data_IF_601318745796
#
_entry.id   IF_601318745796
#
_cell.length_a   1.000
_cell.length_b   1.000
_cell.length_c   1.000
_cell.angle_alpha   90.00
_cell.angle_beta   90.00
_cell.angle_gamma   90.00
#
_symmetry.space_group_name_H-M   'P 1'
#
loop_
_entity.id
_entity.type
_entity.pdbx_description
1 polymer ?
#
# COMPACT_ATOMS: atom_id res chain seq x y z
N UNK A 1 -15.30 2.44 12.32
CA UNK A 1 -14.42 1.12 12.06
C UNK A 1 -14.85 0.15 14.16
N UNK A 2 -13.84 0.97 14.67
CA UNK A 2 -13.92 0.02 15.88
C UNK A 2 -15.20 -0.38 16.75
N UNK A 3 -16.19 0.48 16.32
CA UNK A 3 -17.89 -0.09 17.03
C UNK A 3 -18.21 -1.31 15.92
N UNK A 4 -18.09 -1.39 14.51
CA UNK A 4 -18.11 -2.37 13.66
C UNK A 4 -17.45 -3.95 14.03
N UNK A 5 -16.07 -3.57 14.97
CA UNK A 5 -15.42 -4.66 15.06
C UNK A 5 -15.69 -5.06 16.34
N UNK A 6 -16.31 -4.46 17.35
CA UNK A 6 -16.36 -4.89 18.83
C UNK A 6 -17.11 -6.29 18.86
N UNK A 7 -18.00 -6.52 17.92
CA UNK A 7 -18.82 -7.49 18.11
C UNK A 7 -17.90 -8.91 18.35
N UNK A 8 -17.25 -9.01 17.29
CA UNK A 8 -16.32 -10.17 17.16
C UNK A 8 -15.35 -10.68 18.27
N UNK A 9 -14.96 -11.34 17.98
CA UNK A 9 -14.02 -12.64 19.23
C UNK A 9 -12.74 -12.31 18.42
N UNK A 10 -11.79 -11.74 19.58
CA UNK A 10 -10.41 -11.12 19.27
C UNK A 10 -9.58 -11.87 18.34
N UNK A 11 -9.46 -13.50 18.93
CA UNK A 11 -8.52 -14.75 18.22
C UNK A 11 -8.65 -14.80 17.04
N UNK A 12 -10.26 -15.22 16.70
CA UNK A 12 -10.89 -15.83 15.87
C UNK A 12 -10.71 -14.64 14.72
N UNK A 13 -10.69 -13.31 14.92
CA UNK A 13 -11.16 -12.47 13.96
C UNK A 13 -9.42 -12.07 13.28
N UNK A 14 -8.52 -11.74 14.14
CA UNK A 14 -7.00 -11.50 13.89
C UNK A 14 -6.72 -12.89 12.93
N UNK A 15 -7.00 -14.17 13.41
CA UNK A 15 -6.44 -15.30 12.87
C UNK A 15 -6.95 -15.43 11.42
N UNK A 16 -8.58 -15.34 11.50
CA UNK A 16 -9.07 -15.14 9.90
C UNK A 16 -8.63 -14.31 9.03
N UNK A 17 -8.76 -13.10 9.57
CA UNK A 17 -8.05 -11.71 8.52
C UNK A 17 -6.72 -12.28 8.13
N UNK A 18 -5.90 -12.69 9.43
CA UNK A 18 -4.30 -12.85 8.77
C UNK A 18 -4.11 -13.88 8.18
N UNK A 19 -4.88 -15.10 8.05
CA UNK A 19 -4.96 -15.85 6.92
C UNK A 19 -5.37 -15.56 5.47
N UNK A 20 -6.25 -14.10 5.93
CA UNK A 20 -6.63 -14.00 4.11
C UNK A 20 -5.69 -13.14 3.72
N UNK A 21 -5.09 -12.37 4.62
CA UNK A 21 -3.78 -11.11 3.91
C UNK A 21 -2.70 -12.15 3.65
N UNK A 22 -2.58 -13.42 4.29
CA UNK A 22 -1.72 -14.52 3.31
C UNK A 22 -2.28 -14.41 1.92
N UNK A 23 -3.52 -15.04 1.81
CA UNK A 23 -4.43 -15.75 0.61
C UNK A 23 -4.33 -14.23 -0.46
N UNK A 24 -4.33 -13.07 -0.06
CA UNK A 24 -4.64 -11.90 -0.77
C UNK A 24 -2.71 -11.40 -1.22
N UNK A 25 -1.68 -11.19 -0.25
CA UNK A 25 -0.61 -11.46 -1.02
C UNK A 25 -0.39 -12.81 -1.50
N UNK A 26 -0.57 -13.83 -1.90
CA UNK A 26 -0.11 -15.28 -3.03
C UNK A 26 -0.71 -14.22 -3.68
N UNK A 27 -2.29 -14.12 -4.07
CA UNK A 27 -2.93 -13.44 -5.19
C UNK A 27 -2.33 -12.84 -5.83
N UNK A 28 -1.76 -11.72 -5.17
CA UNK A 28 -0.94 -10.71 -5.88
C UNK A 28 0.33 -11.29 -6.97
N UNK A 29 1.15 -11.95 -5.99
CA UNK A 29 2.30 -11.78 -6.40
C UNK A 29 2.11 -13.57 -7.63
N UNK A 30 1.03 -14.73 -7.00
CA UNK A 30 0.69 -15.34 -8.20
C UNK A 30 1.35 -14.98 -9.60
N UNK A 31 0.92 -14.01 -10.62
CA UNK A 31 0.90 -13.91 -12.07
C UNK A 31 2.64 -13.46 -12.37
N UNK A 32 3.35 -12.40 -11.65
CA UNK A 32 4.63 -12.26 -11.62
C UNK A 32 5.51 -13.10 -10.99
N UNK A 33 5.34 -13.93 -10.00
CA UNK A 33 6.52 -14.26 -9.63
C UNK A 33 6.61 -15.82 -9.08
N UNK A 34 5.18 -16.28 -9.54
CA UNK A 34 4.60 -17.82 -9.01
C UNK A 34 4.56 -18.24 -10.35
N UNK A 35 3.76 -18.18 -11.57
CA UNK A 35 3.61 -18.65 -12.80
C UNK A 35 4.96 -18.24 -13.67
N UNK A 36 5.61 -19.94 -14.27
CA UNK A 36 6.40 -19.80 -15.23
C UNK A 36 6.18 -19.53 -16.21
N UNK A 37 5.01 -19.75 -17.02
CA UNK A 37 4.64 -19.97 -18.32
C UNK A 37 3.79 -18.61 -18.60
N UNK A 38 3.91 -17.99 -19.64
CA UNK A 38 3.25 -16.32 -20.29
C UNK A 38 1.53 -16.90 -19.97
N UNK A 39 1.62 -17.75 -21.07
CA UNK A 39 -0.08 -18.20 -21.15
C UNK A 39 -0.89 -18.12 -19.97
N UNK A 40 -0.01 -18.75 -18.95
CA UNK A 40 -0.94 -18.97 -17.93
C UNK A 40 -1.09 -17.72 -17.28
N UNK A 41 -0.24 -16.97 -16.88
CA UNK A 41 -0.53 -15.82 -16.54
C UNK A 41 -1.84 -14.76 -16.92
N UNK A 42 -1.61 -14.56 -18.21
CA UNK A 42 -3.11 -14.05 -19.10
C UNK A 42 -4.05 -14.70 -18.88
N UNK A 43 -3.92 -16.42 -19.07
CA UNK A 43 -5.19 -17.01 -18.78
C UNK A 43 -5.70 -16.59 -17.26
N UNK A 44 -4.88 -16.73 -16.44
CA UNK A 44 -5.52 -15.97 -14.96
C UNK A 44 -6.07 -14.82 -15.02
N UNK A 45 -5.86 -13.98 -15.70
CA UNK A 45 -6.11 -12.02 -15.16
C UNK A 45 -7.16 -12.29 -15.82
N UNK A 46 -7.29 -12.73 -17.15
CA UNK A 46 -8.67 -13.07 -17.87
C UNK A 46 -9.79 -13.50 -17.38
N UNK A 47 -9.57 -14.03 -16.51
CA UNK A 47 -10.70 -15.04 -15.92
C UNK A 47 -11.64 -14.60 -15.66
N UNK A 48 -12.98 -14.50 -15.50
CA UNK A 48 -14.14 -13.73 -14.83
C UNK A 48 -14.18 -14.55 -13.21
N UNK A 49 -14.59 -13.86 -12.80
CA UNK A 49 -14.16 -13.54 -10.88
C UNK A 49 -15.63 -14.91 -10.70
N UNK A 50 -16.50 -15.28 -11.14
CA UNK A 50 -17.25 -15.38 -11.43
C UNK A 50 -17.23 -17.02 -12.26
N UNK A 51 -16.70 -17.48 -11.23
CA UNK A 51 -15.68 -19.28 -12.15
C UNK A 51 -16.83 -20.16 -13.12
N UNK A 52 -18.24 -19.85 -12.61
CA UNK A 52 -19.10 -20.79 -13.21
C UNK A 52 -19.27 -20.28 -14.70
N UNK A 53 -18.96 -19.33 -15.19
CA UNK A 53 -18.93 -18.73 -16.42
C UNK A 53 -17.69 -19.29 -17.08
N UNK A 54 -16.83 -19.67 -16.45
CA UNK A 54 -15.83 -20.76 -17.53
C UNK A 54 -15.01 -21.67 -16.59
N UNK A 55 -15.81 -22.60 -16.31
CA UNK A 55 -15.53 -23.53 -15.14
C UNK A 55 -14.56 -24.66 -15.79
N UNK A 56 -14.64 -24.89 -17.19
CA UNK A 56 -13.08 -25.32 -17.55
C UNK A 56 -12.18 -24.80 -17.72
N UNK A 57 -12.25 -23.45 -18.02
CA UNK A 57 -10.78 -23.06 -17.71
C UNK A 57 -10.52 -22.61 -16.11
N UNK A 58 -10.95 -22.58 -15.03
CA UNK A 58 -10.79 -22.42 -13.47
C UNK A 58 -9.95 -23.81 -13.94
N UNK A 59 -10.81 -24.85 -13.96
CA UNK A 59 -10.77 -26.18 -13.19
C UNK A 59 -8.95 -26.39 -13.94
N UNK A 60 -8.53 -25.99 -15.27
CA UNK A 60 -7.02 -26.14 -15.56
C UNK A 60 -6.33 -25.15 -14.84
N UNK A 61 -6.92 -24.29 -14.87
CA UNK A 61 -6.07 -23.04 -13.69
C UNK A 61 -5.72 -23.81 -13.08
N UNK A 62 -7.01 -24.25 -11.87
CA UNK A 62 -7.02 -24.90 -11.06
C UNK A 62 -5.84 -25.92 -10.18
N UNK A 63 -5.76 -27.03 -11.14
CA UNK A 63 -5.01 -28.35 -11.51
C UNK A 63 -3.45 -28.02 -11.32
N UNK A 64 -3.09 -26.75 -12.64
CA UNK A 64 -1.60 -26.12 -12.10
C UNK A 64 -1.54 -25.83 -10.68
N UNK A 65 -2.13 -24.86 -10.40
CA UNK A 65 -2.04 -24.05 -9.24
C UNK A 65 -1.58 -25.19 -8.30
N UNK A 66 -2.19 -26.45 -8.04
CA UNK A 66 -2.53 -27.60 -6.86
C UNK A 66 -1.22 -28.32 -7.27
N UNK A 67 -0.90 -28.66 -8.78
CA UNK A 67 0.42 -29.24 -8.89
C UNK A 67 1.61 -28.46 -8.36
N UNK A 68 1.49 -27.11 -8.92
CA UNK A 68 3.10 -26.26 -8.26
C UNK A 68 2.79 -25.86 -7.28
N UNK A 69 1.95 -25.85 -6.14
CA UNK A 69 1.86 -25.04 -4.80
C UNK A 69 1.04 -26.02 -4.01
N UNK A 70 0.86 -26.98 -4.02
CA UNK A 70 -0.30 -27.69 -3.34
C UNK A 70 -1.46 -27.41 -3.07
N UNK A 71 -2.24 -28.04 -2.51
CA UNK A 71 -3.69 -27.97 -2.11
C UNK A 71 -4.12 -27.42 -1.33
N UNK A 72 -2.98 -27.06 0.04
CA UNK A 72 -3.15 -25.83 0.72
C UNK A 72 -3.43 -24.18 0.30
N UNK A 73 -2.46 -24.23 -0.47
CA UNK A 73 -2.21 -22.76 -1.10
C UNK A 73 -3.52 -22.98 -1.99
N UNK A 74 -4.01 -23.42 -3.08
CA UNK A 74 -4.69 -23.63 -3.96
C UNK A 74 -6.46 -23.59 -3.56
N UNK A 75 -6.37 -24.32 -2.54
CA UNK A 75 -7.69 -23.99 -1.70
C UNK A 75 -7.87 -22.09 -0.88
N UNK A 76 -6.51 -21.81 -0.56
CA UNK A 76 -6.83 -20.24 -0.03
C UNK A 76 -6.94 -19.62 -1.22
N UNK A 77 -6.35 -20.04 -2.29
CA UNK A 77 -6.95 -19.11 -3.81
C UNK A 77 -7.96 -18.85 -3.72
N UNK A 78 -8.87 -20.43 -3.93
CA UNK A 78 -10.27 -20.65 -4.74
C UNK A 78 -11.24 -20.10 -3.59
N UNK A 79 -11.06 -19.96 -1.89
CA UNK A 79 -11.65 -19.26 -1.27
C UNK A 79 -11.52 -18.15 -1.49
N UNK A 80 -10.49 -17.53 -1.37
CA UNK A 80 -10.57 -15.68 -1.67
C UNK A 80 -11.35 -15.65 -3.07
N UNK A 81 -10.86 -16.57 -4.05
CA UNK A 81 -11.71 -16.10 -5.26
C UNK A 81 -13.06 -15.88 -5.27
N UNK A 82 -14.02 -17.24 -4.16
CA UNK A 82 -15.70 -17.08 -4.40
C UNK A 82 -15.68 -15.86 -3.24
N UNK A 83 -14.60 -15.62 -2.04
CA UNK A 83 -15.68 -14.41 -1.08
C UNK A 83 -15.07 -12.72 -2.22
N UNK A 84 -14.01 -12.80 -3.05
CA UNK A 84 -14.52 -11.68 -4.31
C UNK A 84 -15.04 -11.96 -5.12
N UNK A 85 -16.07 -12.82 -5.44
CA UNK A 85 -16.96 -12.89 -6.12
C UNK A 85 -18.51 -12.38 -5.25
N UNK A 86 -18.56 -12.79 -4.62
CA UNK A 86 -19.61 -12.63 -3.15
C UNK A 86 -19.35 -10.82 -3.31
N UNK A 87 -18.03 -10.55 -2.54
CA UNK A 87 -17.92 -9.29 -2.46
C UNK A 87 -18.61 -8.45 -3.51
N UNK A 88 -17.81 -8.53 -4.37
CA UNK A 88 -18.31 -8.05 -5.67
C UNK A 88 -19.74 -8.08 -6.21
N UNK A 89 -20.31 -8.85 -5.69
CA UNK A 89 -22.08 -8.79 -6.11
C UNK A 89 -22.59 -7.69 -4.77
N UNK A 90 -22.20 -7.87 -3.67
CA UNK A 90 -22.68 -6.94 -2.59
C UNK A 90 -22.39 -5.44 -2.65
N UNK A 91 -21.20 -5.33 -3.54
CA UNK A 91 -20.62 -3.39 -3.70
C UNK A 91 -21.43 -3.34 -4.77
N UNK A 92 -22.07 -4.04 -5.69
CA UNK A 92 -22.50 -3.95 -6.75
C UNK A 92 -23.69 -3.45 -6.11
N UNK A 93 -24.50 -4.57 -5.71
CA UNK A 93 -26.19 -4.03 -4.92
C UNK A 93 -25.88 -2.82 -4.11
N UNK A 94 -25.15 -2.41 -3.57
CA UNK A 94 -24.81 -1.25 -2.72
C UNK A 94 -24.19 0.18 -3.18
N UNK A 95 -24.44 -0.05 -4.92
CA UNK A 95 -23.86 0.92 -5.86
C UNK A 95 -22.38 1.78 -5.42
N UNK A 96 -21.18 1.14 -4.85
CA UNK A 96 -20.09 1.67 -4.11
C UNK A 96 -19.20 1.88 -5.30
N UNK A 97 -19.17 2.91 -6.03
CA UNK A 97 -18.36 3.24 -7.29
C UNK A 97 -16.72 2.93 -7.32
N UNK A 98 -15.85 3.49 -5.91
CA UNK A 98 -14.76 2.99 -5.98
C UNK A 98 -14.50 1.67 -6.05
N UNK A 99 -15.23 0.80 -6.08
CA UNK A 99 -15.00 -0.62 -6.68
C UNK A 99 -16.10 -0.96 -8.00
N UNK A 100 -16.06 -0.32 -8.94
CA UNK A 100 -16.82 -0.27 -10.21
C UNK A 100 -16.09 -1.25 -10.90
N UNK A 101 -16.14 -2.05 -11.27
CA UNK A 101 -15.27 -2.98 -12.41
C UNK A 101 -14.19 -3.69 -11.82
N UNK A 102 -14.34 -3.56 -10.30
CA UNK A 102 -13.11 -4.41 -9.29
C UNK A 102 -13.23 -5.96 -9.41
N UNK A 103 -14.55 -6.12 -9.31
CA UNK A 103 -14.76 -7.77 -9.61
C UNK A 103 -15.57 -8.25 -10.68
N UNK A 104 -14.97 -7.62 -11.84
CA UNK A 104 -14.93 -8.74 -13.67
C UNK A 104 -14.37 -9.59 -13.40
N UNK A 105 -12.82 -9.48 -13.25
CA UNK A 105 -12.13 -10.51 -13.13
C UNK A 105 -10.77 -10.77 -12.13
N UNK A 106 -10.36 -12.10 -12.71
CA UNK A 106 -8.93 -11.95 -11.54
C UNK A 106 -8.03 -11.00 -11.67
N UNK A 107 -7.83 -10.14 -12.53
CA UNK A 107 -6.70 -9.36 -12.36
C UNK A 107 -7.30 -7.99 -12.39
N UNK A 108 -8.90 -7.86 -12.42
CA UNK A 108 -9.21 -6.42 -11.58
C UNK A 108 -9.48 -7.00 -9.76
N UNK A 109 -9.49 -7.85 -9.64
CA UNK A 109 -9.37 -8.64 -8.31
C UNK A 109 -8.09 -8.15 -7.59
N UNK A 110 -6.97 -8.22 -8.34
CA UNK A 110 -5.75 -8.20 -7.77
C UNK A 110 -5.61 -7.01 -8.26
N UNK A 111 -5.82 -5.96 -9.00
CA UNK A 111 -5.28 -4.17 -8.60
C UNK A 111 -6.36 -3.48 -8.18
N UNK A 112 -7.63 -4.39 -7.50
CA UNK A 112 -8.14 -3.59 -6.27
C UNK A 112 -7.77 -3.81 -5.10
N UNK A 113 -7.07 -5.20 -4.86
CA UNK A 113 -6.83 -6.08 -3.61
C UNK A 113 -5.11 -4.98 -3.30
N UNK A 114 -4.71 -4.56 -4.45
CA UNK A 114 -3.01 -4.10 -4.36
C UNK A 114 -3.41 -2.56 -4.60
N UNK A 115 -4.42 -2.11 -4.68
CA UNK A 115 -4.23 -0.64 -4.40
C UNK A 115 -5.49 -0.33 -3.08
N UNK A 116 -5.71 -1.58 -2.18
CA UNK A 116 -5.84 -2.15 -0.87
C UNK A 116 -5.27 -1.97 0.11
N UNK A 117 -3.98 -2.89 -0.16
CA UNK A 117 -2.75 -3.40 0.67
C UNK A 117 -2.52 -3.07 1.64
N UNK A 118 -1.91 -1.69 1.92
CA UNK A 118 -2.00 -0.63 3.41
C UNK A 118 -2.90 -1.12 4.36
N UNK A 119 -4.19 -0.90 3.71
CA UNK A 119 -5.34 -0.33 4.58
C UNK A 119 -5.85 -2.46 4.87
N UNK A 120 -5.65 -3.53 4.54
CA UNK A 120 -5.68 -4.66 4.29
C UNK A 120 -4.90 -4.79 5.90
N UNK A 121 -3.63 -4.38 5.69
CA UNK A 121 -2.83 -4.19 7.08
C UNK A 121 -2.86 -3.64 8.00
N UNK A 122 -3.82 -2.24 8.06
CA UNK A 122 -4.24 -1.30 8.87
C UNK A 122 -5.24 -1.93 10.17
N UNK A 123 -6.20 -3.18 8.76
CA UNK A 123 -6.93 -3.31 9.85
C UNK A 123 -6.78 -4.58 10.47
N UNK A 124 -5.67 -5.44 9.91
CA UNK A 124 -4.59 -6.01 11.11
C UNK A 124 -4.38 -5.47 12.16
N UNK A 125 -3.84 -4.65 11.87
CA UNK A 125 -3.21 -3.95 13.55
C UNK A 125 -4.20 -2.97 13.97
N UNK A 126 -5.40 -3.15 13.60
CA UNK A 126 -6.90 -2.48 14.24
C UNK A 126 -7.68 -3.42 15.21
N UNK A 127 -8.01 -4.67 14.86
CA UNK A 127 -8.54 -6.19 15.40
C UNK A 127 -8.38 -6.69 16.61
N UNK A 128 -7.09 -6.54 17.31
CA UNK A 128 -6.62 -6.94 18.77
C UNK A 128 -6.82 -5.70 19.82
N UNK A 129 -7.03 -4.46 19.48
CA UNK A 129 -7.93 -3.16 20.33
C UNK A 129 -9.34 -3.38 20.35
N UNK A 130 -9.71 -3.02 19.16
CA UNK A 130 -11.10 -3.18 18.40
C UNK A 130 -12.18 -4.28 18.70
N UNK A 131 -11.63 -5.48 18.41
CA UNK A 131 -12.32 -6.59 18.88
C UNK A 131 -12.50 -6.98 20.18
N UNK A 132 -13.59 -7.16 20.75
CA UNK A 132 -13.67 -7.27 22.42
C UNK A 132 -15.20 -8.48 22.43
N UNK A 133 -15.73 -9.21 21.81
CA UNK A 133 -17.02 -9.43 21.77
C UNK A 133 -16.67 -11.11 21.82
N UNK A 134 -17.87 -11.66 21.28
CA UNK A 134 -17.92 -13.33 20.90
C UNK A 134 -18.40 -14.14 19.76
N UNK A 135 -18.63 -13.38 18.62
CA UNK A 135 -18.78 -13.75 17.45
C UNK A 135 -17.19 -14.06 17.14
N UNK A 136 -17.57 -15.59 16.52
CA UNK A 136 -16.24 -15.88 16.18
C UNK A 136 -16.55 -15.81 14.46
N UNK A 137 -15.59 -15.52 13.68
CA UNK A 137 -15.27 -15.30 12.47
C UNK A 137 -14.93 -16.34 11.53
N UNK A 138 -15.87 -17.38 10.85
CA UNK A 138 -15.06 -18.24 9.72
C UNK A 138 -14.63 -17.65 9.00
N UNK A 139 -13.14 -18.57 8.35
CA UNK A 139 -12.10 -18.37 7.25
C UNK A 139 -13.36 -17.84 6.18
N UNK A 140 -14.32 -18.73 5.33
CA UNK A 140 -15.13 -18.67 4.13
C UNK A 140 -15.90 -17.43 4.28
N UNK A 141 -16.04 -16.37 5.21
CA UNK A 141 -16.72 -15.45 5.49
C UNK A 141 -16.02 -13.64 5.77
N UNK A 142 -14.92 -14.11 5.90
CA UNK A 142 -13.70 -13.23 6.50
C UNK A 142 -13.56 -11.96 5.51
N UNK A 143 -13.16 -12.32 4.28
CA UNK A 143 -12.90 -10.80 3.66
C UNK A 143 -14.47 -10.25 3.29
N UNK A 144 -15.94 -10.81 3.06
CA UNK A 144 -17.29 -10.05 3.33
C UNK A 144 -17.27 -9.57 4.56
N UNK A 145 -16.87 -10.20 5.59
CA UNK A 145 -16.99 -8.96 6.69
C UNK A 145 -16.38 -8.26 6.80
N UNK A 146 -15.30 -7.57 6.36
CA UNK A 146 -13.85 -7.39 7.10
C UNK A 146 -13.66 -6.36 5.58
N UNK A 147 -13.42 -6.80 4.18
CA UNK A 147 -13.61 -5.52 3.48
C UNK A 147 -14.02 -4.52 2.91
N UNK A 148 -15.36 -4.50 3.42
CA UNK A 148 -16.73 -3.67 3.74
C UNK A 148 -16.21 -2.55 4.35
N UNK A 149 -15.54 -2.92 5.68
CA UNK A 149 -14.91 -1.75 6.58
C UNK A 149 -13.69 -1.15 6.46
N UNK A 150 -12.67 -1.87 5.21
CA UNK A 150 -11.83 -1.25 4.66
C UNK A 150 -12.22 -0.42 3.72
N UNK A 151 -13.15 -0.69 2.86
CA UNK A 151 -13.60 0.15 1.84
C UNK A 151 -14.05 1.51 1.62
N UNK A 152 -15.35 1.28 3.38
CA UNK A 152 -16.16 2.52 3.32
C UNK A 152 -15.60 3.47 4.58
N UNK A 153 -14.88 2.75 5.58
CA UNK A 153 -14.11 3.12 6.72
C UNK A 153 -12.72 3.97 6.15
N UNK A 154 -11.71 2.69 6.21
CA UNK A 154 -10.56 3.10 5.79
C UNK A 154 -10.06 3.83 4.60
N UNK A 155 -10.41 3.28 3.08
CA UNK A 155 -9.84 3.91 2.07
C UNK A 155 -10.45 5.25 1.67
N UNK A 156 -12.06 5.21 2.34
CA UNK A 156 -12.58 6.56 2.51
C UNK A 156 -11.98 7.86 2.89
N UNK A 157 -11.40 7.48 4.21
CA UNK A 157 -10.98 8.18 4.92
C UNK A 157 -9.52 8.84 5.05
N UNK A 158 -9.03 8.31 4.54
CA UNK A 158 -7.47 8.65 3.77
C UNK A 158 -7.70 9.22 2.47
N UNK A 159 -8.38 8.87 1.48
CA UNK A 159 -8.92 9.23 0.08
C UNK A 159 -9.31 10.50 0.11
N UNK A 160 -10.72 11.09 1.46
CA UNK A 160 -11.49 11.67 1.35
C UNK A 160 -9.92 13.03 2.29
N UNK A 161 -9.11 12.92 2.85
CA UNK A 161 -8.00 13.92 2.73
C UNK A 161 -7.40 13.92 1.93
N UNK A 162 -7.32 13.45 0.92
CA UNK A 162 -6.10 13.49 -0.51
C UNK A 162 -7.33 14.11 -1.31
N UNK A 163 -8.28 14.24 -1.49
CA UNK A 163 -9.15 14.89 -2.51
C UNK A 163 -9.38 16.34 -1.51
N UNK A 164 -9.45 16.12 -0.33
CA UNK A 164 -9.57 17.79 0.21
C UNK A 164 -8.29 18.54 0.44
N UNK A 165 -7.28 17.77 -0.01
CA UNK A 165 -5.99 18.61 -0.16
C UNK A 165 -6.10 18.72 -1.81
N UNK A 166 -6.55 18.32 -2.70
CA UNK A 166 -6.85 18.80 -3.84
C UNK A 166 -7.77 19.70 -3.91
N UNK A 167 -8.71 20.32 -3.38
CA UNK A 167 -9.75 21.12 -3.60
C UNK A 167 -8.79 22.68 -2.93
N UNK A 168 -8.67 22.65 -1.98
CA UNK A 168 -7.08 23.57 -1.64
C UNK A 168 -6.30 23.88 -2.44
N UNK A 169 -5.29 22.82 -2.99
CA UNK A 169 -4.36 23.02 -4.30
C UNK A 169 -4.81 23.62 -5.74
N UNK A 170 -6.16 23.50 -6.40
CA UNK A 170 -6.31 22.95 -7.45
C UNK A 170 -7.39 23.97 -7.97
N UNK A 171 -8.00 25.14 -8.16
CA UNK A 171 -8.82 25.72 -8.09
C UNK A 171 -9.85 25.06 -9.55
N UNK A 172 -9.60 24.65 -10.26
CA UNK A 172 -10.77 23.43 -11.28
C UNK A 172 -10.74 22.19 -10.32
N UNK A 173 -10.59 22.00 -9.37
CA UNK A 173 -10.98 20.35 -8.90
C UNK A 173 -12.03 20.72 -7.89
N UNK A 174 -12.97 19.98 -8.11
CA UNK A 174 -14.42 19.96 -7.16
C UNK A 174 -14.40 18.54 -6.87
N UNK A 175 -14.76 18.81 -5.16
CA UNK A 175 -15.12 17.43 -4.37
C UNK A 175 -16.88 17.36 -4.55
N UNK A 176 -17.52 15.87 -5.44
CA UNK A 176 -18.60 16.05 -4.99
C UNK A 176 -18.88 14.85 -4.37
N UNK A 177 -20.35 15.21 -3.46
CA UNK A 177 -20.59 14.00 -2.28
C UNK A 177 -21.53 13.39 -2.77
N UNK A 178 -21.89 12.29 -2.06
CA UNK A 178 -23.08 11.26 -2.53
C UNK A 178 -23.10 10.78 -1.14
N UNK A 179 -24.47 9.85 -1.11
CA UNK A 179 -25.03 9.64 0.39
C UNK A 179 -23.50 8.37 0.99
N UNK A 180 -23.37 7.77 0.43
CA UNK A 180 -22.39 6.88 1.08
C UNK A 180 -20.82 7.10 0.07
N UNK A 181 -20.74 8.04 -0.75
CA UNK A 181 -19.68 8.56 -1.51
C UNK A 181 -19.02 9.75 -1.81
N UNK A 182 -17.93 9.32 -2.30
CA UNK A 182 -17.16 10.84 -2.80
C UNK A 182 -16.18 10.53 -3.62
N UNK A 183 -16.24 11.73 -5.01
CA UNK A 183 -14.68 12.02 -6.14
C UNK A 183 -14.73 13.05 -6.04
N UNK A 184 -13.62 12.85 -6.91
CA UNK A 184 -13.45 14.46 -7.66
C UNK A 184 -13.74 14.82 -8.96
N UNK A 185 -13.63 15.93 -9.53
CA UNK A 185 -14.13 16.44 -10.96
C UNK A 185 -12.99 15.12 -11.56
N UNK A 186 -12.25 15.16 -11.39
CA UNK A 186 -11.25 14.24 -12.50
C UNK A 186 -10.24 13.65 -11.19
N UNK A 187 -9.05 12.33 -11.96
CA UNK A 187 -7.99 11.98 -10.82
C UNK A 187 -6.62 12.73 -11.71
N UNK A 188 -5.86 12.29 -10.68
CA UNK A 188 -4.17 12.30 -11.09
C UNK A 188 -3.68 11.09 -10.88
N UNK A 189 -3.05 11.06 -12.31
CA UNK A 189 -2.56 9.51 -11.90
C UNK A 189 -1.11 9.36 -11.01
N UNK A 190 -0.97 8.26 -10.66
CA UNK A 190 0.12 8.03 -9.62
C UNK A 190 1.56 7.95 -10.54
N UNK A 191 2.42 8.82 -9.90
CA UNK A 191 3.66 7.80 -10.77
C UNK A 191 4.24 6.51 -10.07
N UNK A 192 3.92 5.85 -9.29
CA UNK A 192 4.15 4.75 -9.02
C UNK A 192 2.46 3.90 -9.16
N UNK A 193 2.54 3.19 -10.43
CA UNK A 193 1.14 2.32 -10.82
C UNK A 193 1.09 0.92 -10.13
N UNK A 194 2.32 0.59 -8.74
CA UNK A 194 2.55 -0.64 -8.51
C UNK A 194 1.68 -0.54 -7.29
N UNK A 195 1.29 0.24 -6.67
CA UNK A 195 0.80 0.85 -5.38
C UNK A 195 1.44 0.12 -4.05
N UNK A 196 2.78 0.41 -4.28
CA UNK A 196 3.97 0.51 -3.30
C UNK A 196 3.96 1.14 -1.97
N UNK A 197 4.88 0.75 -1.10
CA UNK A 197 4.87 1.60 0.32
C UNK A 197 5.68 2.80 -0.45
N UNK A 198 5.34 4.00 0.24
CA UNK A 198 6.30 5.40 -0.45
C UNK A 198 7.71 4.73 0.30
N UNK A 199 8.83 5.00 -1.05
CA UNK A 199 10.45 5.14 -0.55
C UNK A 199 10.83 5.99 -1.30
N UNK A 200 11.59 7.03 -0.78
CA UNK A 200 12.62 7.79 -1.98
C UNK A 200 13.40 7.29 -3.01
N UNK A 201 13.92 5.84 -3.33
CA UNK A 201 14.20 5.24 -4.18
C UNK A 201 13.96 3.58 -4.16
N UNK A 202 13.38 3.11 -5.05
CA UNK A 202 13.35 1.66 -4.77
C UNK A 202 15.00 1.31 -4.76
N UNK A 203 14.94 -0.08 -4.72
CA UNK A 203 16.27 -1.17 -4.98
C UNK A 203 16.24 -1.07 -6.09
N UNK A 204 15.25 -1.12 -7.11
CA UNK A 204 15.50 -1.04 -8.39
C UNK A 204 15.80 -0.01 -9.20
N UNK A 205 15.50 0.84 -8.65
CA UNK A 205 16.24 2.75 -9.08
C UNK A 205 17.33 3.24 -8.83
N UNK A 206 18.04 2.58 -7.60
CA UNK A 206 19.36 2.70 -6.82
C UNK A 206 20.51 2.13 -7.72
N UNK A 207 20.01 1.05 -8.34
CA UNK A 207 20.79 0.33 -9.54
C UNK A 207 20.09 -0.78 -9.88
N UNK A 208 20.17 -1.09 -11.49
CA UNK A 208 19.40 -2.32 -11.77
C UNK A 208 20.16 -3.42 -11.25
N UNK A 209 19.81 -4.47 -10.69
CA UNK A 209 20.42 -5.64 -10.32
C UNK A 209 20.81 -6.35 -11.39
N UNK A 210 22.35 -5.50 -11.73
CA UNK A 210 23.12 -6.36 -12.72
C UNK A 210 23.34 -7.59 -12.65
N UNK A 211 23.16 -8.64 -13.47
CA UNK A 211 23.42 -10.39 -13.20
C UNK A 211 24.88 -10.40 -12.13
N UNK A 212 25.60 -9.40 -12.47
CA UNK A 212 27.05 -10.10 -11.76
C UNK A 212 26.67 -9.24 -10.49
N UNK A 213 25.82 -8.47 -9.79
CA UNK A 213 26.12 -8.17 -8.64
C UNK A 213 24.82 -9.58 -7.69
N UNK A 214 23.84 -10.31 -8.83
CA UNK A 214 22.95 -11.08 -8.05
C UNK A 214 24.37 -12.30 -8.01
N UNK A 215 25.22 -12.89 -8.61
CA UNK A 215 26.01 -13.77 -9.29
C UNK A 215 26.83 -13.36 -7.66
N UNK A 216 27.47 -12.54 -7.64
CA UNK A 216 28.04 -11.85 -6.52
C UNK A 216 27.45 -11.99 -4.69
N UNK A 217 26.54 -12.11 -4.77
CA UNK A 217 25.92 -11.85 -3.31
C UNK A 217 25.27 -13.33 -3.06
N UNK A 218 25.69 -14.76 -3.29
CA UNK A 218 25.77 -16.18 -3.41
C UNK A 218 23.85 -16.08 -2.52
N UNK A 219 22.83 -16.22 -3.35
CA UNK A 219 21.70 -16.01 -2.65
C UNK A 219 20.98 -17.72 -3.02
N UNK A 220 20.49 -17.92 -1.38
CA UNK A 220 19.79 -19.45 -1.13
C UNK A 220 18.81 -19.46 -1.99
N UNK A 221 19.07 -20.98 -2.67
CA UNK A 221 18.30 -21.49 -3.58
C UNK A 221 16.65 -21.47 -2.84
N UNK A 222 15.54 -20.70 -3.64
CA UNK A 222 14.14 -20.45 -3.39
C UNK A 222 13.30 -22.14 -4.35
N UNK A 223 12.44 -22.25 -3.15
CA UNK A 223 11.33 -23.43 -4.20
C UNK A 223 10.05 -22.92 -4.76
N UNK A 224 10.48 -23.30 -5.86
CA UNK A 224 8.93 -22.77 -6.53
C UNK A 224 8.05 -23.21 -6.51
N UNK A 225 7.69 -23.70 -5.32
CA UNK A 225 6.34 -24.35 -4.80
C UNK A 225 5.78 -23.43 -3.89
N UNK A 226 6.32 -22.23 -3.56
CA UNK A 226 6.22 -21.45 -2.63
C UNK A 226 6.19 -20.00 -3.15
N UNK A 227 5.50 -19.05 -2.95
CA UNK A 227 5.41 -17.36 -3.50
C UNK A 227 6.59 -16.70 -2.26
N UNK A 228 6.40 -17.37 -1.01
CA UNK A 228 7.17 -16.73 0.00
C UNK A 228 7.73 -17.58 0.97
N UNK A 229 8.63 -17.27 1.43
CA UNK A 229 9.80 -18.39 2.15
C UNK A 229 10.64 -17.51 3.05
N UNK A 230 10.96 -18.07 4.39
CA UNK A 230 12.29 -17.73 4.89
C UNK A 230 13.91 -17.37 4.00
N UNK A 231 13.80 -18.47 2.86
CA UNK A 231 14.77 -18.22 2.18
C UNK A 231 14.50 -16.90 1.52
N UNK A 232 13.51 -16.77 0.42
CA UNK A 232 13.34 -15.27 0.03
C UNK A 232 13.40 -13.76 1.03
N UNK A 233 12.67 -13.90 2.25
CA UNK A 233 13.63 -13.43 2.80
C UNK A 233 14.70 -12.94 3.58
N UNK A 234 15.43 -14.08 3.65
CA UNK A 234 16.99 -13.61 3.64
C UNK A 234 18.03 -13.16 2.40
N UNK A 235 17.72 -13.91 1.30
CA UNK A 235 17.64 -12.87 -0.19
C UNK A 235 17.71 -11.68 -0.06
N UNK A 236 16.48 -11.22 0.27
CA UNK A 236 15.71 -9.88 -0.08
C UNK A 236 16.78 -8.98 0.74
N UNK A 237 17.67 -9.67 1.88
CA UNK A 237 18.43 -8.98 2.99
C UNK A 237 19.37 -8.77 2.62
N UNK A 238 20.15 -9.69 2.09
CA UNK A 238 21.59 -9.53 1.06
C UNK A 238 21.10 -9.21 -0.26
N UNK A 239 20.60 -8.92 -1.30
CA UNK A 239 20.30 -8.40 -1.78
C UNK A 239 20.15 -6.43 -1.58
N UNK A 240 19.10 -6.34 -0.99
CA UNK A 240 19.39 -4.88 0.43
C UNK A 240 20.80 -4.68 0.15
N UNK A 241 21.45 -5.47 1.44
CA UNK A 241 22.78 -4.99 1.81
C UNK A 241 23.81 -4.72 0.49
N UNK A 242 24.19 -5.58 -0.63
CA UNK A 242 24.26 -5.03 -1.60
C UNK A 242 24.07 -3.76 -2.54
N UNK A 243 22.92 -3.73 -2.77
CA UNK A 243 22.70 -2.50 -3.62
C UNK A 243 22.80 -1.39 -2.85
N UNK A 244 22.65 -1.09 -1.77
CA UNK A 244 23.19 -0.16 -0.65
C UNK A 244 24.19 0.00 0.03
N UNK A 245 25.15 -0.99 -0.28
CA UNK A 245 26.79 -1.18 0.10
C UNK A 245 27.26 0.51 0.17
N UNK A 246 27.37 1.41 -1.45
CA UNK A 246 28.14 2.30 -1.27
C UNK A 246 27.36 3.09 -0.41
N UNK A 247 26.46 3.15 0.71
CA UNK A 247 25.91 3.80 1.62
C UNK A 247 26.48 3.46 3.43
N UNK A 248 27.30 2.18 3.42
CA UNK A 248 27.41 1.83 4.40
C UNK A 248 26.12 1.08 5.32
N UNK A 249 25.08 0.39 4.13
CA UNK A 249 24.06 -0.26 4.85
C UNK A 249 24.34 -1.06 6.05
N UNK A 250 25.11 -1.66 5.88
CA UNK A 250 25.54 -3.54 6.32
C UNK A 250 26.63 -2.63 7.95
N UNK A 251 27.28 -1.64 8.13
CA UNK A 251 27.94 -0.95 9.03
C UNK A 251 26.38 0.09 9.75
N UNK A 252 25.49 0.19 9.23
CA UNK A 252 24.32 1.22 10.26
C UNK A 252 23.60 0.25 10.92
N UNK A 253 22.56 0.80 11.89
CA UNK A 253 21.23 -0.04 12.54
C UNK A 253 20.88 -1.08 12.12
N UNK A 254 20.98 -1.08 10.42
CA UNK A 254 20.14 -1.63 9.62
C UNK A 254 20.91 -3.20 9.97
N UNK A 255 22.10 -3.41 10.50
CA UNK A 255 22.36 -5.18 10.43
C UNK A 255 21.56 -5.40 11.57
N UNK A 256 21.33 -4.42 12.69
CA UNK A 256 20.55 -4.93 14.02
C UNK A 256 18.83 -5.72 13.51
N UNK A 257 18.62 -5.00 12.50
CA UNK A 257 16.89 -5.37 11.95
C UNK A 257 17.40 -6.57 10.88
N UNK A 258 18.70 -6.83 10.09
CA UNK A 258 18.67 -8.01 9.38
C UNK A 258 18.90 -8.66 10.19
N UNK A 259 20.29 -8.80 11.18
CA UNK A 259 20.07 -10.14 12.15
C UNK A 259 19.18 -10.56 13.17
N UNK A 260 18.25 -9.78 13.36
CA UNK A 260 16.96 -10.28 13.60
C UNK A 260 15.52 -11.14 13.19
N UNK A 261 15.89 -10.45 11.72
CA UNK A 261 14.69 -11.06 11.22
C UNK A 261 15.08 -12.62 10.09
N UNK A 262 16.94 -12.58 10.40
CA UNK A 262 17.17 -14.02 9.69
C UNK A 262 17.25 -14.83 10.88
N UNK A 263 17.44 -14.38 12.36
CA UNK A 263 17.29 -15.63 13.30
C UNK A 263 16.37 -15.54 13.29
N UNK A 264 14.51 -15.28 12.84
CA UNK A 264 13.56 -15.08 13.10
C UNK A 264 12.66 -16.17 11.87
N UNK A 265 13.41 -15.71 10.64
CA UNK A 265 13.31 -16.21 9.73
C UNK A 265 13.45 -18.15 9.56
N UNK A 266 14.31 -18.09 10.36
CA UNK A 266 15.00 -19.67 10.49
C UNK A 266 13.76 -20.30 11.60
N UNK A 267 13.45 -19.72 11.82
CA UNK A 267 12.27 -20.29 13.30
C UNK A 267 10.65 -20.17 12.32
N UNK A 268 10.46 -19.70 11.38
CA UNK A 268 9.00 -19.52 10.96
C UNK A 268 8.61 -21.20 10.45
N UNK A 269 7.11 -21.04 10.84
CA UNK A 269 5.98 -22.49 10.89
C UNK A 269 5.89 -22.51 9.38
N UNK A 270 6.09 -23.56 8.58
CA UNK A 270 5.23 -23.46 7.09
C UNK A 270 6.21 -22.44 6.25
N UNK A 271 7.71 -21.63 6.85
CA UNK A 271 8.10 -20.93 5.88
C UNK A 271 7.93 -19.88 6.07
N UNK A 272 6.75 -19.69 6.26
CA UNK A 272 5.66 -18.79 6.32
C UNK A 272 5.64 -17.16 7.38
N UNK A 273 4.96 -18.43 8.80
CA UNK A 273 4.57 -17.62 9.96
C UNK A 273 5.46 -17.68 11.01
N UNK A 274 5.91 -16.32 11.64
CA UNK A 274 6.03 -16.04 12.73
C UNK A 274 5.76 -15.89 14.17
N UNK A 275 5.83 -17.42 14.84
CA UNK A 275 5.36 -17.10 16.20
C UNK A 275 6.41 -16.85 17.32
N UNK A 276 6.01 -16.33 18.28
CA UNK A 276 7.22 -16.13 19.52
C UNK A 276 6.63 -15.50 20.47
N UNK A 277 6.30 -16.22 22.22
CA UNK A 277 6.44 -15.82 23.41
C UNK A 277 7.46 -13.97 23.87
N UNK A 278 6.66 -13.29 24.37
CA UNK A 278 7.09 -12.08 24.66
C UNK A 278 8.82 -12.59 25.21
N UNK A 279 8.60 -13.36 26.09
CA UNK A 279 9.94 -14.17 27.00
C UNK A 279 10.78 -14.39 26.05
N UNK A 280 10.88 -14.57 24.86
CA UNK A 280 11.57 -15.38 23.63
C UNK A 280 11.89 -14.42 22.84
N UNK A 281 11.34 -13.32 22.79
CA UNK A 281 11.43 -12.14 21.76
C UNK A 281 12.63 -10.78 22.74
N UNK A 282 12.35 -10.78 24.27
CA UNK A 282 13.39 -10.12 24.41
C UNK A 282 14.86 -11.61 25.18
N UNK A 283 14.54 -12.25 25.33
CA UNK A 283 15.75 -13.37 25.39
C UNK A 283 16.48 -12.53 23.58
N UNK A 284 16.18 -13.08 22.82
CA UNK A 284 16.74 -13.15 20.95
C UNK A 284 17.10 -11.18 20.86
N UNK A 285 16.43 -10.51 21.36
CA UNK A 285 16.15 -9.00 21.40
C UNK A 285 17.90 -8.70 21.82
N UNK A 286 17.78 -9.62 22.92
CA UNK A 286 18.96 -9.00 24.14
C UNK A 286 20.40 -9.78 23.79
N UNK A 287 20.22 -11.06 23.18
CA UNK A 287 21.02 -11.56 22.46
C UNK A 287 22.11 -11.05 21.06
N UNK A 288 21.16 -10.45 20.43
CA UNK A 288 21.38 -9.40 19.37
C UNK A 288 21.85 -8.07 19.87
N UNK A 289 21.49 -7.51 20.99
CA UNK A 289 21.67 -6.20 21.30
C UNK A 289 21.49 -5.02 20.51
N UNK A 290 19.71 -5.65 20.13
CA UNK A 290 18.96 -4.67 19.80
C UNK A 290 18.83 -3.29 20.23
N UNK A 291 18.97 -1.94 19.45
CA UNK A 291 19.07 -0.65 19.87
C UNK A 291 17.29 -0.54 20.20
N UNK A 292 17.38 0.39 21.87
CA UNK A 292 15.40 0.60 22.14
C UNK A 292 14.86 1.10 20.94
N UNK A 293 15.33 1.84 20.19
CA UNK A 293 14.09 2.28 18.86
C UNK A 293 13.86 1.12 17.79
N UNK A 294 14.97 0.27 18.52
CA UNK A 294 14.58 -0.92 16.77
C UNK A 294 13.56 -2.14 17.55
N UNK A 295 13.76 -2.25 18.94
CA UNK A 295 13.05 -3.09 19.87
C UNK A 295 11.61 -2.43 19.66
N UNK A 296 11.22 -1.07 19.93
CA UNK A 296 10.24 -0.70 19.71
C UNK A 296 9.52 -1.17 18.43
N UNK A 297 10.28 -0.33 17.58
CA UNK A 297 9.62 -0.09 15.96
C UNK A 297 9.17 -2.00 15.47
N UNK A 298 10.15 -3.05 16.21
CA UNK A 298 9.44 -4.73 15.92
C UNK A 298 8.04 -4.89 16.01
N UNK A 299 7.41 -4.13 17.86
CA UNK A 299 6.39 -4.39 18.00
C UNK A 299 5.29 -3.96 17.72
N UNK A 300 4.12 -4.05 17.41
CA UNK A 300 3.01 -2.90 16.56
C UNK A 300 2.36 -2.53 18.20
N UNK A 301 2.29 -1.49 18.21
CA UNK A 301 1.51 -0.87 19.52
C UNK A 301 0.09 -0.12 18.74
N UNK A 302 -0.73 -0.16 19.93
CA UNK A 302 -2.28 0.49 19.84
C UNK A 302 -2.23 1.29 19.36
N UNK A 303 -3.21 2.01 18.75
CA UNK A 303 -3.12 3.42 17.55
C UNK A 303 -4.54 2.87 16.79
N UNK A 304 -4.91 4.69 16.74
CA UNK A 304 -5.68 5.15 15.65
C UNK A 304 -5.93 4.24 14.24
N UNK A 305 -6.58 4.09 13.28
CA UNK A 305 -6.81 3.33 12.06
C UNK A 305 -5.75 4.26 11.75
N UNK A 306 -5.43 5.57 11.17
CA UNK A 306 -4.53 6.15 10.64
C UNK A 306 -3.02 6.07 11.26
N UNK A 307 -3.41 6.10 12.67
CA UNK A 307 -1.23 5.26 12.93
C UNK A 307 -1.61 3.94 12.64
N UNK A 308 -2.09 3.15 12.08
CA UNK A 308 -2.28 1.83 11.86
C UNK A 308 -1.98 1.88 10.37
N UNK A 309 -2.17 3.26 9.52
CA UNK A 309 -1.80 2.96 8.18
C UNK A 309 -0.01 3.70 7.54
N UNK A 310 0.12 3.95 9.21
CA UNK A 310 1.71 4.58 8.85
C UNK A 310 2.43 3.64 9.73
N UNK A 311 2.02 2.14 10.45
CA UNK A 311 2.79 1.19 10.85
C UNK A 311 3.44 0.97 10.09
N UNK A 312 4.63 0.23 10.75
CA UNK A 312 5.70 -0.87 9.77
C UNK A 312 6.01 -2.20 10.62
N UNK A 313 5.31 -2.13 11.51
CA UNK A 313 5.91 -2.99 12.53
C UNK A 313 5.18 -4.52 12.13
N UNK A 314 6.42 -5.51 12.25
CA UNK A 314 6.13 -7.02 11.25
C UNK A 314 5.54 -7.58 12.68
N UNK A 315 5.71 -7.75 14.04
CA UNK A 315 5.05 -8.68 15.03
C UNK A 315 4.40 -7.77 15.63
N UNK A 316 3.05 -8.54 15.68
CA UNK A 316 1.53 -8.27 16.33
C UNK A 316 1.38 -8.90 17.06
N UNK A 317 1.03 -8.28 18.88
CA UNK A 317 0.62 -8.92 19.88
C UNK A 317 -0.75 -9.27 20.07
N UNK A 318 -1.12 -10.93 20.23
CA UNK A 318 -2.31 -11.54 19.88
C UNK A 318 -2.21 -12.38 21.29
N UNK A 319 -3.02 -12.85 22.25
CA UNK A 319 -3.18 -13.71 22.77
C UNK A 319 -2.18 -14.27 23.95
N UNK A 320 -0.67 -13.16 23.92
CA UNK A 320 0.25 -13.13 24.84
C UNK A 320 1.17 -13.81 23.81
N UNK A 321 1.26 -13.71 22.49
CA UNK A 321 2.13 -14.31 21.44
C UNK A 321 2.39 -12.95 20.62
N UNK A 322 3.62 -12.87 20.27
CA UNK A 322 4.07 -12.08 19.29
C UNK A 322 3.80 -12.99 18.00
N UNK A 323 3.15 -12.36 17.09
CA UNK A 323 2.64 -12.93 16.08
C UNK A 323 2.86 -12.02 14.50
N UNK A 324 3.47 -13.06 13.69
CA UNK A 324 3.77 -11.94 11.89
C UNK A 324 4.40 -12.87 11.30
N UNK A 325 4.52 -12.42 9.75
CA UNK A 325 4.69 -13.36 8.89
C UNK A 325 6.56 -12.96 8.38
N UNK A 326 6.96 -13.56 7.33
CA UNK A 326 7.91 -13.21 6.63
C UNK A 326 7.68 -11.95 5.65
N UNK A 327 6.36 -11.77 4.89
CA UNK A 327 6.15 -11.03 4.56
C UNK A 327 6.19 -9.26 5.43
N UNK A 328 5.87 -9.46 6.55
CA UNK A 328 5.55 -8.39 7.33
C UNK A 328 7.14 -8.21 7.58
N UNK A 329 7.66 -9.24 7.74
CA UNK A 329 9.23 -8.72 7.93
C UNK A 329 9.71 -8.01 7.00
N UNK A 330 9.61 -8.50 6.05
CA UNK A 330 9.94 -7.96 4.48
C UNK A 330 10.08 -6.14 4.26
N UNK A 331 8.51 -6.45 4.32
CA UNK A 331 8.06 -5.14 4.89
C UNK A 331 8.87 -3.83 5.76
N UNK A 332 8.78 -4.89 6.91
CA UNK A 332 9.33 -3.92 7.91
C UNK A 332 11.39 -3.73 7.60
N UNK A 333 11.61 -4.45 6.98
CA UNK A 333 13.11 -4.06 6.38
C UNK A 333 13.22 -2.87 5.06
N UNK A 334 11.98 -2.67 4.46
CA UNK A 334 12.21 -1.78 3.62
C UNK A 334 11.95 -0.50 4.07
N UNK A 335 11.38 -0.32 5.03
CA UNK A 335 10.93 0.45 6.09
C UNK A 335 12.19 1.22 6.74
N UNK A 336 12.80 -0.26 7.73
CA UNK A 336 14.05 0.11 8.95
C UNK A 336 14.70 0.42 7.60
N UNK A 337 15.39 -0.03 6.85
CA UNK A 337 16.49 0.34 5.59
C UNK A 337 16.55 1.90 5.45
N UNK A 338 15.27 2.59 5.00
CA UNK A 338 15.27 4.07 4.50
C UNK A 338 15.21 4.66 6.08
N UNK A 339 14.67 4.06 7.01
CA UNK A 339 15.45 4.79 8.55
C UNK A 339 16.45 5.08 8.33
N UNK A 340 17.36 4.05 8.27
CA UNK A 340 18.90 3.83 8.43
C UNK A 340 19.53 4.99 7.10
N UNK A 341 19.09 4.90 6.23
CA UNK A 341 20.16 5.35 5.14
C UNK A 341 19.48 6.77 5.27
N UNK A 342 18.00 7.56 5.43
CA UNK A 342 17.90 8.81 5.66
C UNK A 342 18.92 9.77 6.65
N UNK A 343 19.80 9.38 7.57
CA UNK A 343 20.98 9.40 8.23
C UNK A 343 21.75 9.85 7.31
N UNK A 344 21.90 9.46 6.05
CA UNK A 344 22.98 9.33 4.80
C UNK A 344 23.09 10.59 4.40
N UNK A 345 23.86 11.61 4.12
CA UNK A 345 23.79 12.59 3.59
C UNK A 345 23.79 12.22 2.04
N UNK A 346 24.79 11.20 1.63
CA UNK A 346 24.95 10.63 -0.22
C UNK A 346 23.93 10.17 -0.48
N UNK A 347 23.44 9.24 0.55
CA UNK A 347 22.35 8.70 0.16
C UNK A 347 20.89 9.43 -0.23
N UNK A 348 20.98 10.70 0.14
CA UNK A 348 19.93 11.57 0.11
C UNK A 348 20.26 12.20 -0.99
N UNK A 349 21.48 12.55 -1.30
CA UNK A 349 21.75 13.54 -2.36
C UNK A 349 21.72 12.75 -3.98
N UNK A 350 22.00 11.62 -3.42
CA UNK A 350 21.45 10.34 -5.16
C UNK A 350 20.68 9.73 -5.22
N UNK A 351 19.58 9.67 -3.98
CA UNK A 351 18.24 9.85 -4.00
C UNK A 351 17.52 11.01 -4.85
N UNK A 352 17.76 11.95 -4.35
CA UNK A 352 17.34 13.24 -5.12
C UNK A 352 17.87 13.55 -6.52
N UNK A 353 18.70 13.10 -6.92
CA UNK A 353 19.19 12.84 -8.46
C UNK A 353 18.31 11.80 -9.29
N UNK A 354 18.27 10.84 -8.75
CA UNK A 354 17.23 9.52 -9.82
C UNK A 354 15.99 10.62 -9.41
N UNK A 355 15.77 10.95 -8.69
CA UNK A 355 13.50 11.16 -8.67
C UNK A 355 13.83 12.22 -9.73
N UNK A 356 14.81 13.56 -9.73
CA UNK A 356 14.48 14.10 -11.03
C UNK A 356 14.90 14.27 -12.13
N UNK A 357 15.82 12.74 -12.43
CA UNK A 357 16.11 11.88 -13.78
C UNK A 357 14.46 11.40 -13.91
N UNK A 358 13.83 10.98 -13.06
CA UNK A 358 12.42 10.30 -13.59
C UNK A 358 11.38 10.91 -13.49
N UNK A 359 11.65 11.87 -13.10
CA UNK A 359 10.55 13.43 -13.38
C UNK A 359 10.96 13.89 -14.39
N UNK A 360 12.29 13.67 -15.53
CA UNK A 360 12.84 14.21 -16.22
C UNK A 360 12.25 13.52 -17.75
N UNK A 361 11.93 12.07 -17.75
CA UNK A 361 12.27 11.07 -18.19
C UNK A 361 10.18 11.31 -18.34
N UNK A 362 9.58 11.39 -17.28
CA UNK A 362 8.00 11.36 -17.50
C UNK A 362 7.66 12.70 -18.14
N UNK A 363 7.93 13.24 -18.08
CA UNK A 363 7.70 14.81 -18.75
C UNK A 363 8.37 14.96 -20.44
N UNK A 364 9.44 14.19 -20.47
CA UNK A 364 9.99 14.02 -22.51
C UNK A 364 8.44 12.64 -22.55
N UNK A 365 7.92 11.89 -21.95
CA UNK A 365 7.45 10.74 -22.71
C UNK A 365 5.73 11.80 -22.63
N UNK A 366 5.18 12.80 -21.59
CA UNK A 366 4.44 14.01 -21.81
C UNK A 366 4.37 15.09 -22.75
N UNK A 367 5.75 14.93 -23.75
CA UNK A 367 6.01 15.87 -25.24
C UNK A 367 6.41 17.14 -24.55
N UNK A 368 7.02 16.98 -22.88
CA UNK A 368 7.91 18.34 -22.89
C UNK A 368 9.25 18.35 -23.24
N UNK A 369 9.61 19.40 -23.99
CA UNK A 369 10.95 19.58 -24.28
C UNK A 369 12.15 19.72 -23.15
N UNK A 370 13.38 18.45 -22.69
CA UNK A 370 13.96 19.07 -21.61
C UNK A 370 15.01 20.40 -21.79
N UNK A 371 15.27 21.04 -20.90
CA UNK A 371 16.60 22.03 -21.38
C UNK A 371 17.51 21.54 -20.58
N UNK A 372 18.80 22.11 -21.21
CA UNK A 372 19.87 21.67 -20.36
C UNK A 372 20.52 23.18 -18.95
N UNK A 373 19.24 23.85 -19.25
CA UNK A 373 19.74 25.28 -18.66
C UNK A 373 19.06 25.37 -17.22
N UNK A 374 19.80 24.67 -16.10
CA UNK A 374 18.72 24.53 -14.92
C UNK A 374 18.73 26.11 -13.69
N UNK A 375 19.68 27.00 -14.57
CA UNK A 375 19.51 28.24 -13.56
C UNK A 375 18.75 29.23 -14.39
N UNK A 376 17.92 29.78 -14.02
CA UNK A 376 16.93 31.35 -14.66
C UNK A 376 17.53 31.76 -13.24
N UNK A 377 17.67 33.62 -13.90
CA UNK A 377 17.52 34.50 -13.16
C UNK A 377 18.12 34.69 -11.74
N UNK A 378 19.33 33.57 -12.04
CA UNK A 378 20.14 33.44 -10.89
C UNK A 378 19.72 32.28 -9.56
N UNK A 379 18.31 32.10 -10.37
CA UNK A 379 17.51 30.96 -9.20
C UNK A 379 17.99 29.44 -10.05
N UNK A 380 18.01 28.39 -9.04
CA UNK A 380 18.54 27.12 -9.16
C UNK A 380 17.20 26.15 -9.77
N UNK A 381 16.83 25.45 -10.30
CA UNK A 381 16.16 24.75 -10.95
C UNK A 381 15.83 22.85 -10.69
N UNK A 382 15.79 22.20 -10.44
CA UNK A 382 16.12 20.73 -10.45
C UNK A 382 15.68 20.66 -11.78
N UNK A 383 14.74 20.59 -12.60
CA UNK A 383 14.18 20.12 -14.02
C UNK A 383 13.51 21.61 -14.76
N UNK A 384 13.73 22.01 -15.74
CA UNK A 384 13.70 22.89 -16.56
C UNK A 384 12.88 22.46 -17.81
N UNK A 385 11.68 23.04 -18.30
CA UNK A 385 11.21 22.20 -19.73
C UNK A 385 10.71 23.09 -20.38
N UNK A 386 10.01 23.12 -21.67
CA UNK A 386 9.57 23.88 -22.75
C UNK A 386 7.85 22.78 -23.20
N UNK A 387 6.75 23.62 -23.00
CA UNK A 387 5.86 22.83 -24.14
C UNK A 387 5.10 24.12 -24.53
N UNK A 388 4.67 23.73 -25.76
CA UNK A 388 4.08 24.97 -26.28
C UNK A 388 4.33 26.25 -25.98
N UNK A 389 5.92 26.44 -26.11
CA UNK A 389 6.50 27.89 -26.07
C UNK A 389 5.96 28.35 -24.34
N UNK A 390 6.07 28.14 -23.63
CA UNK A 390 5.93 27.98 -21.78
C UNK A 390 6.89 27.49 -21.52
N UNK A 391 7.55 27.91 -20.69
CA UNK A 391 8.92 27.59 -20.02
C UNK A 391 8.58 27.17 -18.62
N UNK A 392 8.48 26.06 -18.47
CA UNK A 392 8.08 25.65 -16.33
C UNK A 392 9.35 25.05 -16.01
N UNK A 393 9.52 25.73 -14.87
CA UNK A 393 10.58 25.56 -13.91
C UNK A 393 9.79 24.49 -12.59
N UNK A 394 10.87 23.71 -12.58
CA UNK A 394 9.98 22.36 -11.42
C UNK A 394 11.30 22.17 -10.60
N UNK A 395 10.67 22.25 -8.84
CA UNK A 395 11.53 21.68 -8.56
C UNK A 395 11.04 20.06 -7.86
N UNK A 396 12.16 19.57 -7.24
CA UNK A 396 11.69 18.72 -6.98
C UNK A 396 11.96 18.23 -5.66
N UNK A 397 11.01 17.53 -4.82
CA UNK A 397 11.42 17.50 -3.54
C UNK A 397 11.16 15.70 -3.06
N UNK A 398 12.00 15.39 -3.27
CA UNK A 398 12.04 13.67 -2.47
C UNK A 398 11.40 13.56 -0.73
N UNK A 399 10.72 14.14 -0.44
CA UNK A 399 10.09 13.94 1.04
C UNK A 399 9.07 12.88 1.60
N UNK A 400 9.30 12.29 2.18
CA UNK A 400 8.38 11.10 2.67
C UNK A 400 7.32 12.29 3.44
N UNK A 401 5.92 11.79 2.61
CA UNK A 401 4.98 12.98 3.50
C UNK A 401 4.43 11.96 4.65
N UNK A 402 4.47 12.08 5.52
CA UNK A 402 3.63 11.61 7.11
C UNK A 402 2.13 12.36 6.83
N UNK A 403 1.23 11.37 6.67
CA UNK A 403 -0.04 10.98 6.25
C UNK A 403 -0.60 11.36 7.51
N UNK A 404 -0.39 11.17 8.66
CA UNK A 404 -0.94 11.71 10.48
C UNK A 404 -0.53 13.47 10.00
N UNK A 405 0.23 13.83 9.38
CA UNK A 405 0.53 15.22 9.39
C UNK A 405 -0.82 16.10 9.18
N UNK A 406 -0.95 15.45 7.54
CA UNK A 406 -2.29 15.80 7.10
C UNK A 406 -4.00 15.46 7.50
N UNK A 407 -3.88 14.87 8.43
CA UNK A 407 -4.87 15.05 9.40
C UNK A 407 -4.71 15.84 10.59
N UNK A 408 -3.59 16.32 11.27
CA UNK A 408 -3.44 17.30 12.52
C UNK A 408 -3.73 18.59 11.44
N UNK A 409 -3.22 18.90 10.11
CA UNK A 409 -3.72 20.23 9.50
C UNK A 409 -5.45 20.13 9.40
N UNK A 410 -6.39 19.51 8.94
CA UNK A 410 -7.40 19.50 8.65
C UNK A 410 -8.49 19.03 9.64
N UNK A 411 -8.11 18.24 10.63
CA UNK A 411 -9.00 18.15 12.25
C UNK A 411 -8.97 19.37 12.68
N UNK A 412 -8.32 20.27 12.55
CA UNK A 412 -8.38 21.84 13.18
C UNK A 412 -9.09 22.97 11.71
N UNK A 413 -9.66 22.33 10.93
CA UNK A 413 -10.25 23.53 9.85
C UNK A 413 -12.03 22.69 9.90
N UNK A 414 -12.72 22.88 10.34
CA UNK A 414 -14.23 22.70 10.07
C UNK A 414 -14.26 22.93 8.31
N UNK A 415 -14.46 21.87 7.48
CA UNK A 415 -14.70 21.68 6.06
C UNK A 415 -16.63 21.90 6.45
N UNK A 416 -16.49 23.43 5.95
CA UNK A 416 -17.58 24.45 5.61
C UNK A 416 -18.11 23.69 4.41
N UNK A 417 -19.26 23.38 4.21
CA UNK A 417 -19.17 22.86 2.83
C UNK A 417 -20.02 24.35 2.10
N UNK A 418 -19.51 24.98 0.83
CA UNK A 418 -19.74 25.91 0.28
C UNK A 418 -21.51 25.88 -0.07
N UNK A 419 -22.16 26.15 0.15
CA UNK A 419 -23.56 26.15 -0.47
C UNK A 419 -23.58 25.90 -1.54
N UNK A 420 -23.97 25.28 -1.87
CA UNK A 420 -24.23 25.53 -3.57
C UNK A 420 -25.53 26.56 -3.75
N UNK A 421 -25.37 27.42 -4.30
CA UNK A 421 -26.01 28.20 -4.95
C UNK A 421 -27.15 28.39 -5.15
N UNK A 422 -28.26 29.02 -4.24
CA UNK A 422 -29.54 29.09 -4.63
C UNK A 422 -29.71 30.02 -5.91
N UNK A 423 -30.27 29.05 -7.00
CA UNK A 423 -31.44 29.81 -8.02
C UNK A 423 -32.31 30.68 -7.32
N UNK A 424 -31.62 32.59 -7.27
CA UNK A 424 -32.12 33.30 -7.35
C UNK A 424 -33.12 33.48 -8.96
N UNK A 425 -34.47 33.16 -8.75
CA UNK A 425 -35.90 33.59 -10.03
C UNK A 425 -35.65 35.01 -9.51
N UNK A 426 -35.39 36.11 -10.63
CA UNK A 426 -36.05 37.02 -11.21
C UNK A 426 -36.86 37.15 -11.79
N UNK A 427 -38.10 37.20 -11.25
CA UNK A 427 -39.48 37.93 -12.12
C UNK A 427 -39.30 39.09 -12.35
N UNK A 428 -39.91 39.61 -12.98
CA UNK A 428 -39.51 41.47 -13.86
C UNK A 428 -40.91 42.10 -12.61
N UNK A 429 -40.12 42.98 -12.39
CA UNK A 429 -40.96 44.39 -11.85
C UNK A 429 -40.43 45.46 -12.19
N UNK A 430 -40.53 46.64 -12.66
CA UNK A 430 -41.49 47.35 -13.04
C UNK A 430 -41.01 48.70 -12.49
N UNK A 431 -40.72 50.28 -14.00
CA UNK A 431 -40.58 51.20 -13.93
C UNK A 431 -41.35 51.68 -12.76
N UNK A 432 -40.68 53.28 -12.27
CA UNK A 432 -40.53 54.01 -12.42
C UNK A 432 -40.52 55.36 -11.14
N UNK A 433 -39.81 56.51 -10.93
CA UNK A 433 -38.79 57.27 -11.74
C UNK A 433 -38.12 57.77 -10.99
N UNK A 434 -36.85 58.65 -11.78
CA UNK A 434 -35.68 59.21 -11.06
C UNK A 434 -36.32 60.92 -10.85
N UNK A 435 -36.14 61.02 -9.33
CA UNK A 435 -36.00 62.31 -8.72
C UNK A 435 -34.51 63.04 -8.98
N UNK A 436 -33.80 64.27 -9.12
CA UNK A 436 -32.45 64.69 -9.03
C UNK A 436 -32.29 65.43 -7.82
N UNK A 437 -31.14 65.44 -7.41
CA UNK A 437 -30.63 66.57 -6.33
C UNK A 437 -29.51 67.14 -6.40
N UNK A 438 -29.24 68.35 -6.15
CA UNK A 438 -28.64 69.25 -6.71
C UNK A 438 -27.30 69.72 -6.14
N UNK A 439 -26.05 70.28 -6.99
CA UNK A 439 -24.81 70.93 -6.66
C UNK A 439 -23.76 69.85 -5.70
#
# INVERSE_FOLDING_TARGET
>A
MHAALAKFDRQSAFSAWFETIRAVEELINLPRFGLKEPWLWEALLDLPIDMTREPRRFRVLHHHIVYQFGETFAQRFTTLLLQAAAIGMSFAMHDIQSSRGAFRSIGAVINYLQSRRRHLVSLLYTIPQAANGQQAVPQIDTLNQFLPLVEINGATLTGLYQKAMLVEVFKDYTLHFRDNDFCGSHEYPMLDRMHLEPERTSIIDMQPLEPALVEAVNLEPVSSARLFSAAELRNDIRLMEAAYAEFDLAGSEFRFAAAFARHIADLAEDDYWVRLSRRKFERVASALRLPQALRQALVHRAGSYTENTNSYAPLIEIDGQLTGTVALLSRFLYYWRNVCLYKNRRYQIRSGYIFEKAVSEELEQQGFSLTPVKRINHKEFDVVTIRDGIIFNIQCKNNLVDVTKLEATFACRPIQPRAVGELRTGAPKGSEPREPSPE
#
